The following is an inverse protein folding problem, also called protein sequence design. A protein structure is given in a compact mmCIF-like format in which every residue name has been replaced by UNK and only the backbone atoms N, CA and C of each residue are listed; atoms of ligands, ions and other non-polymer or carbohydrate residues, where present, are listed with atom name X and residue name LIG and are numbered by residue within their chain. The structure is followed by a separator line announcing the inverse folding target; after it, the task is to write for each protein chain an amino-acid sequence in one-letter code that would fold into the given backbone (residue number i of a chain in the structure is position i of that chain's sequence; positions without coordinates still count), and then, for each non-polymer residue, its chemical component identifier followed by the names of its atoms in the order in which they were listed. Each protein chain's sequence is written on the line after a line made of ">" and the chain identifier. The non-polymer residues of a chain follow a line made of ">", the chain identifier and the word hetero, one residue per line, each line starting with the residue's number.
data_IF_894352094371
#
_entry.id   IF_894352094371
#
_cell.length_a   1.000
_cell.length_b   1.000
_cell.length_c   1.000
_cell.angle_alpha   90.00
_cell.angle_beta   90.00
_cell.angle_gamma   90.00
#
_symmetry.space_group_name_H-M   'P 1'
#
loop_
_entity.id
_entity.type
_entity.pdbx_description
1 polymer ?
#
# COMPACT_ATOMS: atom_id res chain seq x y z
N UNK A 1 20.81 54.48 -33.42
CA UNK A 1 20.59 54.42 -31.65
C UNK A 1 20.34 53.07 -31.78
N UNK A 2 21.15 52.23 -31.11
CA UNK A 2 20.92 51.14 -30.80
C UNK A 2 20.50 50.79 -29.44
N UNK A 3 19.34 49.95 -29.21
CA UNK A 3 19.07 49.44 -27.87
C UNK A 3 18.70 47.82 -27.84
N UNK A 4 19.74 47.52 -27.86
CA UNK A 4 19.27 45.74 -27.76
C UNK A 4 18.25 45.69 -26.02
N UNK A 5 17.58 44.42 -26.24
CA UNK A 5 16.95 44.06 -25.49
C UNK A 5 17.13 42.59 -25.16
N UNK A 6 17.43 42.14 -24.07
CA UNK A 6 18.26 40.83 -23.24
C UNK A 6 16.69 39.91 -23.13
N UNK A 7 16.78 39.02 -23.82
CA UNK A 7 15.71 37.68 -23.32
C UNK A 7 16.66 37.38 -22.22
N UNK A 8 15.89 36.98 -21.04
CA UNK A 8 16.41 36.44 -19.71
C UNK A 8 15.48 35.23 -19.71
N UNK A 9 16.08 33.81 -20.03
CA UNK A 9 15.27 32.93 -19.50
C UNK A 9 15.39 32.64 -18.23
N UNK A 10 14.16 32.21 -17.68
CA UNK A 10 13.86 31.73 -16.12
C UNK A 10 13.88 30.33 -16.64
N UNK A 11 15.12 29.53 -16.13
CA UNK A 11 15.16 28.19 -15.66
C UNK A 11 14.60 28.18 -14.24
N UNK A 12 13.22 27.95 -13.89
CA UNK A 12 13.06 27.50 -12.16
C UNK A 12 13.44 26.34 -11.72
N UNK A 13 14.40 26.09 -11.02
CA UNK A 13 14.91 25.44 -10.49
C UNK A 13 13.97 25.00 -9.27
N UNK A 14 13.03 24.41 -9.04
CA UNK A 14 12.80 24.51 -8.03
C UNK A 14 13.34 23.08 -6.95
N UNK A 15 14.00 23.34 -6.52
CA UNK A 15 14.80 22.36 -5.42
C UNK A 15 13.97 22.21 -3.90
N UNK A 16 13.25 21.53 -3.79
CA UNK A 16 12.35 21.53 -3.16
C UNK A 16 13.21 20.29 -1.90
N UNK A 17 13.92 20.80 -0.92
CA UNK A 17 14.07 19.99 0.27
C UNK A 17 13.66 20.34 0.93
N UNK A 18 12.97 19.03 1.19
CA UNK A 18 12.19 18.59 2.76
C UNK A 18 12.96 17.72 3.25
N UNK A 19 13.96 18.60 4.03
CA UNK A 19 14.52 17.76 5.42
C UNK A 19 13.24 18.17 6.13
N UNK A 20 12.78 17.31 6.74
CA UNK A 20 11.72 17.06 7.80
C UNK A 20 12.32 15.43 7.96
N UNK A 21 12.57 15.62 9.28
CA UNK A 21 12.91 14.32 10.07
C UNK A 21 11.89 14.19 10.85
N UNK A 22 10.96 13.43 9.90
CA UNK A 22 9.78 12.89 10.24
C UNK A 22 10.55 11.47 11.82
N UNK A 23 9.92 11.46 12.74
CA UNK A 23 10.04 10.61 13.71
C UNK A 23 9.34 9.45 13.77
N UNK A 24 10.39 8.76 13.04
CA UNK A 24 9.54 7.04 12.92
C UNK A 24 9.10 6.51 14.18
N UNK A 25 7.70 6.47 13.72
CA UNK A 25 7.52 5.78 14.84
C UNK A 25 7.42 3.71 14.00
N UNK A 26 8.48 3.36 14.61
CA UNK A 26 8.87 2.15 14.93
C UNK A 26 9.51 1.87 16.14
N UNK A 27 10.18 2.87 17.04
CA UNK A 27 11.22 3.08 17.92
C UNK A 27 11.55 1.75 18.41
N UNK A 28 12.20 0.37 18.21
CA UNK A 28 12.02 -0.89 19.17
C UNK A 28 11.98 -0.64 20.65
N UNK A 29 10.46 -0.68 20.83
CA UNK A 29 9.65 -0.50 22.29
C UNK A 29 8.41 -0.93 22.50
N UNK A 30 8.61 -1.58 23.89
CA UNK A 30 7.29 -1.71 23.89
C UNK A 30 6.03 -1.17 24.53
N UNK A 31 5.91 -0.17 23.78
CA UNK A 31 4.76 0.77 23.44
C UNK A 31 3.35 0.30 22.37
N UNK A 32 2.45 0.03 22.56
CA UNK A 32 1.28 -0.24 21.58
C UNK A 32 1.32 1.47 20.98
N UNK A 33 1.49 1.35 19.57
CA UNK A 33 1.43 2.42 18.74
C UNK A 33 0.35 2.88 18.99
N UNK A 34 0.33 4.28 19.76
CA UNK A 34 -0.34 5.69 20.07
C UNK A 34 -0.96 5.96 18.53
N UNK A 35 -1.64 6.12 17.56
CA UNK A 35 -1.91 7.30 16.44
C UNK A 35 -1.10 8.22 16.86
N UNK A 36 -0.12 8.77 15.48
CA UNK A 36 0.67 9.63 16.01
C UNK A 36 0.07 11.37 16.87
N UNK A 37 0.36 11.43 17.90
CA UNK A 37 -0.09 12.40 18.37
C UNK A 37 0.26 13.53 17.28
N UNK A 38 -1.19 14.87 17.19
CA UNK A 38 -0.98 15.15 15.66
C UNK A 38 0.24 16.69 16.10
N UNK A 39 1.19 16.20 15.38
CA UNK A 39 1.72 17.48 15.72
C UNK A 39 1.32 18.64 14.73
N UNK A 40 1.25 19.99 15.36
CA UNK A 40 -0.12 20.89 14.92
C UNK A 40 1.40 21.59 14.11
N UNK A 41 1.65 20.71 12.49
CA UNK A 41 1.81 21.76 11.64
C UNK A 41 0.74 22.15 10.75
N UNK A 42 0.25 22.83 11.03
CA UNK A 42 -1.06 23.65 10.38
C UNK A 42 -0.77 23.17 8.89
N UNK A 43 -0.93 22.32 7.98
CA UNK A 43 -1.06 22.16 7.07
C UNK A 43 -1.86 23.11 6.13
N UNK A 44 -1.66 24.13 5.40
CA UNK A 44 -2.18 25.17 4.95
C UNK A 44 -3.50 24.71 3.97
N UNK A 45 -4.61 25.61 4.70
CA UNK A 45 -5.51 25.13 3.62
C UNK A 45 -5.54 25.72 2.21
N UNK A 46 -5.57 25.21 1.84
CA UNK A 46 -4.89 25.33 0.19
C UNK A 46 -4.01 24.24 -0.42
N UNK A 47 -4.69 23.08 -0.67
CA UNK A 47 -3.61 21.92 -1.98
C UNK A 47 -4.68 20.87 -1.46
N UNK A 48 -5.77 20.37 -1.96
CA UNK A 48 -6.33 18.90 -1.66
C UNK A 48 -6.08 18.76 -3.18
N UNK A 49 -5.37 18.49 -4.18
CA UNK A 49 -4.73 18.14 -5.54
C UNK A 49 -3.68 17.03 -5.62
N UNK A 50 -3.02 16.78 -4.75
CA UNK A 50 -1.90 16.09 -4.36
C UNK A 50 -1.32 14.68 -3.76
N UNK A 51 -2.82 14.44 -3.25
CA UNK A 51 -2.63 13.61 -1.98
C UNK A 51 -2.87 12.14 -2.80
N UNK A 52 -2.33 10.92 -1.94
CA UNK A 52 -2.66 9.53 -2.20
C UNK A 52 -3.96 9.38 -2.88
N UNK A 53 -4.47 8.65 -4.04
CA UNK A 53 -5.66 8.91 -4.17
C UNK A 53 -6.49 7.09 -4.67
N UNK A 54 -6.89 6.41 -3.64
CA UNK A 54 -7.21 5.35 -3.85
C UNK A 54 -8.73 5.17 -3.88
N UNK A 55 -9.39 3.97 -4.32
CA UNK A 55 -10.33 3.73 -4.50
C UNK A 55 -11.18 3.20 -3.13
N UNK A 56 -12.15 4.65 -2.57
CA UNK A 56 -13.08 4.60 -1.35
C UNK A 56 -14.22 3.75 -1.56
N UNK A 57 -14.15 2.78 -0.67
CA UNK A 57 -15.56 2.34 -0.81
C UNK A 57 -16.30 2.42 1.06
N UNK A 58 -17.73 2.43 0.48
CA UNK A 58 -18.52 2.54 1.65
C UNK A 58 -19.40 1.42 2.13
N UNK A 59 -20.33 1.28 2.89
CA UNK A 59 -21.08 0.67 3.91
C UNK A 59 -22.13 0.07 2.09
N UNK A 60 -22.01 -1.06 2.11
CA UNK A 60 -23.15 -1.63 1.28
C UNK A 60 -22.46 -1.19 -0.18
N UNK A 61 -21.26 -0.96 -0.41
CA UNK A 61 -20.93 -0.73 -1.94
C UNK A 61 -20.95 -2.06 -2.54
N UNK A 62 -21.12 -2.04 -4.02
CA UNK A 62 -21.37 -3.47 -4.71
C UNK A 62 -21.16 -3.04 -6.21
N UNK A 63 -19.70 -3.23 -6.71
CA UNK A 63 -19.67 -2.85 -8.29
C UNK A 63 -18.89 -4.44 -8.87
N UNK A 64 -18.77 -4.25 -10.25
CA UNK A 64 -17.56 -5.06 -10.61
C UNK A 64 -16.64 -4.28 -11.46
N UNK A 65 -15.14 -4.85 -11.63
CA UNK A 65 -14.24 -4.56 -11.60
C UNK A 65 -13.00 -5.54 -12.37
N UNK A 66 -12.25 -5.43 -12.96
CA UNK A 66 -11.26 -5.89 -14.09
C UNK A 66 -9.87 -6.20 -13.40
N UNK A 67 -8.99 -6.88 -13.16
CA UNK A 67 -7.81 -7.25 -13.26
C UNK A 67 -6.93 -7.45 -14.97
N UNK A 68 -6.18 -6.45 -15.76
CA UNK A 68 -6.11 -6.73 -16.90
C UNK A 68 -4.61 -6.44 -16.81
N UNK A 69 -3.98 -6.98 -17.76
CA UNK A 69 -2.51 -6.70 -18.51
C UNK A 69 -1.57 -6.77 -17.56
N UNK A 70 -0.56 -5.86 -16.98
CA UNK A 70 0.02 -6.11 -16.02
C UNK A 70 -0.59 -5.60 -14.59
N UNK A 71 -1.47 -5.29 -14.37
CA UNK A 71 -2.21 -4.93 -13.25
C UNK A 71 -3.00 -6.23 -12.74
N UNK A 72 -2.10 -7.08 -11.66
CA UNK A 72 -2.19 -8.15 -10.76
C UNK A 72 -2.81 -7.99 -9.45
N UNK A 73 -2.89 -6.45 -8.80
CA UNK A 73 -3.74 -6.61 -7.83
C UNK A 73 -4.16 -5.25 -7.63
N UNK A 74 -4.94 -4.59 -6.94
CA UNK A 74 -5.68 -3.33 -6.89
C UNK A 74 -5.76 -3.05 -5.33
N UNK A 75 -5.78 -2.32 -4.51
CA UNK A 75 -5.73 -1.99 -3.24
C UNK A 75 -7.21 -0.62 -3.22
N UNK A 76 -8.20 -1.39 -2.21
CA UNK A 76 -9.24 -0.12 -2.13
C UNK A 76 -9.21 -0.03 -0.72
N UNK A 77 -9.71 0.95 -0.29
CA UNK A 77 -9.87 1.67 1.09
C UNK A 77 -11.10 2.09 1.73
N UNK A 78 -11.24 2.18 2.78
CA UNK A 78 -12.75 2.23 3.66
C UNK A 78 -12.17 2.75 5.05
N UNK A 79 -12.78 3.72 5.80
CA UNK A 79 -12.47 4.42 6.92
C UNK A 79 -13.90 3.08 7.85
N UNK A 80 -13.16 3.04 8.56
CA UNK A 80 -14.01 2.17 9.52
C UNK A 80 -13.87 2.01 10.96
N UNK A 81 -14.80 2.05 12.27
CA UNK A 81 -14.98 2.18 13.27
C UNK A 81 -14.50 0.86 14.44
N UNK A 82 -13.69 0.71 15.38
CA UNK A 82 -13.04 -0.24 16.28
C UNK A 82 -14.83 -0.58 16.84
N UNK A 83 -14.50 -2.59 16.34
CA UNK A 83 -15.69 -3.19 16.75
C UNK A 83 -16.84 -3.49 15.82
N UNK A 84 -16.11 -2.30 14.74
CA UNK A 84 -17.34 -3.28 13.03
C UNK A 84 -16.95 -4.61 12.81
N UNK A 85 -18.32 -4.97 12.32
CA UNK A 85 -17.99 -6.93 12.05
C UNK A 85 -18.19 -6.47 10.08
N UNK A 86 -17.12 -6.70 9.70
CA UNK A 86 -17.01 -6.23 8.51
C UNK A 86 -17.12 -7.36 7.29
N UNK A 87 -17.96 -7.60 6.35
CA UNK A 87 -17.73 -8.46 5.30
C UNK A 87 -17.56 -8.02 3.81
N UNK A 88 -16.26 -8.50 3.53
CA UNK A 88 -15.66 -8.27 1.79
C UNK A 88 -15.59 -9.62 1.30
N UNK A 89 -16.28 -9.32 -0.03
CA UNK A 89 -15.98 -10.31 -1.07
C UNK A 89 -16.07 -10.00 -2.43
N UNK A 90 -15.12 -10.86 -3.03
CA UNK A 90 -14.35 -11.13 -3.99
C UNK A 90 -14.88 -11.69 -5.23
N UNK A 91 -15.84 -11.68 -6.01
CA UNK A 91 -16.95 -12.55 -6.41
C UNK A 91 -16.35 -13.20 -8.20
N UNK A 92 -15.47 -14.13 -8.42
CA UNK A 92 -15.10 -14.04 -9.74
C UNK A 92 -16.16 -13.83 -10.82
N UNK A 93 -16.31 -13.18 -11.92
CA UNK A 93 -16.90 -13.09 -12.94
C UNK A 93 -16.76 -14.01 -13.68
N UNK A 94 -15.13 -13.86 -14.61
CA UNK A 94 -14.15 -14.51 -15.39
C UNK A 94 -13.76 -16.15 -14.53
N UNK A 95 -14.07 -17.35 -15.63
CA UNK A 95 -13.84 -18.59 -14.61
C UNK A 95 -12.37 -18.86 -14.30
N UNK A 96 -11.32 -18.17 -14.80
CA UNK A 96 -10.12 -18.13 -14.79
C UNK A 96 -9.55 -17.75 -13.62
N UNK A 97 -10.23 -16.59 -12.81
CA UNK A 97 -9.96 -16.23 -12.32
C UNK A 97 -10.04 -16.99 -10.38
N UNK A 98 -9.11 -16.80 -9.97
CA UNK A 98 -8.80 -17.30 -8.26
C UNK A 98 -8.71 -16.11 -7.60
N UNK A 99 -9.27 -15.49 -7.08
CA UNK A 99 -9.61 -14.80 -6.06
C UNK A 99 -8.62 -14.63 -5.16
N UNK A 100 -7.69 -13.58 -4.51
CA UNK A 100 -7.48 -13.85 -3.03
C UNK A 100 -7.59 -12.55 -2.57
N UNK A 101 -7.96 -12.00 -1.28
CA UNK A 101 -8.14 -11.04 -0.16
C UNK A 101 -7.55 -10.98 0.93
N UNK A 102 -6.89 -9.91 0.91
CA UNK A 102 -6.52 -9.46 2.67
C UNK A 102 -6.73 -8.10 2.91
N UNK A 103 -7.23 -8.24 3.80
CA UNK A 103 -7.80 -6.92 4.74
C UNK A 103 -6.78 -6.52 5.72
N UNK A 104 -6.14 -4.66 5.19
CA UNK A 104 -4.73 -5.22 6.38
C UNK A 104 -5.75 -3.63 6.96
N UNK A 105 -4.79 -3.32 8.66
CA UNK A 105 -5.18 -2.54 9.30
C UNK A 105 -4.83 -1.27 9.25
N UNK A 106 -5.10 -0.08 10.28
CA UNK A 106 -4.49 1.09 10.07
C UNK A 106 -3.11 1.61 10.45
N UNK A 107 -2.56 0.50 11.12
CA UNK A 107 -1.02 0.04 11.56
C UNK A 107 -0.51 -0.95 10.85
N UNK A 108 -1.01 -1.36 9.53
CA UNK A 108 -0.16 -2.49 8.51
C UNK A 108 -0.92 -4.12 9.84
N UNK A 109 -1.74 -4.23 10.69
CA UNK A 109 -1.77 -5.34 10.66
C UNK A 109 -3.10 -6.10 9.96
N UNK A 110 -2.55 -7.66 9.47
CA UNK A 110 -2.96 -8.73 9.06
C UNK A 110 -4.15 -8.55 9.74
N UNK A 111 -5.58 -8.33 9.23
CA UNK A 111 -6.77 -8.85 9.97
C UNK A 111 -7.34 -9.50 9.87
N UNK A 112 -7.71 -9.67 8.29
CA UNK A 112 -8.01 -11.48 7.45
C UNK A 112 -7.59 -11.98 6.57
N UNK A 113 -7.48 -13.05 5.91
CA UNK A 113 -7.05 -12.99 4.28
C UNK A 113 -8.36 -14.24 3.97
N UNK A 114 -8.46 -14.44 2.93
CA UNK A 114 -9.33 -15.42 2.04
C UNK A 114 -9.09 -15.34 0.95
N UNK A 115 -8.96 -16.82 0.15
CA UNK A 115 -8.51 -17.31 -1.41
C UNK A 115 -9.97 -17.67 -1.53
N UNK A 116 -10.61 -18.63 -1.01
CA UNK A 116 -12.02 -19.91 -1.16
C UNK A 116 -12.42 -19.26 -0.31
N UNK A 117 -13.89 -19.08 -0.64
CA UNK A 117 -15.60 -19.61 -0.09
C UNK A 117 -15.75 -20.53 0.45
N UNK A 118 -15.58 -21.72 -0.55
CA UNK A 118 -15.89 -22.99 -0.66
C UNK A 118 -14.87 -23.91 -1.05
N UNK A 119 -13.64 -24.40 -1.02
CA UNK A 119 -12.87 -25.33 -2.05
C UNK A 119 -13.87 -26.81 -2.13
N UNK A 120 -13.74 -27.19 -3.12
CA UNK A 120 -12.69 -26.55 -4.49
C UNK A 120 -14.44 -26.19 -5.07
N UNK A 121 -15.54 -25.73 -4.62
CA UNK A 121 -16.93 -25.65 -5.20
C UNK A 121 -16.82 -24.27 -5.48
N UNK A 122 -16.26 -23.48 -5.19
CA UNK A 122 -16.58 -21.87 -5.07
C UNK A 122 -15.19 -21.37 -4.71
N UNK A 123 -13.97 -20.71 -5.89
CA UNK A 123 -12.72 -20.43 -5.64
C UNK A 123 -13.06 -18.63 -5.46
N UNK A 124 -14.18 -17.98 -5.43
CA UNK A 124 -14.06 -16.47 -4.68
C UNK A 124 -14.01 -16.55 -3.80
N UNK A 125 -13.24 -15.29 -3.07
CA UNK A 125 -12.74 -15.11 -1.69
C UNK A 125 -13.95 -13.91 -0.88
N UNK A 126 -13.80 -14.44 0.26
CA UNK A 126 -14.85 -13.68 0.80
C UNK A 126 -14.25 -14.14 2.81
N UNK A 127 -13.96 -12.47 2.70
CA UNK A 127 -13.40 -12.00 4.13
C UNK A 127 -14.73 -12.28 4.72
N UNK A 128 -15.36 -13.33 5.94
CA UNK A 128 -16.47 -13.08 6.80
C UNK A 128 -16.44 -12.71 8.19
N UNK A 129 -17.13 -11.65 8.27
CA UNK A 129 -17.11 -11.06 9.57
C UNK A 129 -15.90 -10.64 10.50
N UNK A 130 -15.23 -10.30 9.64
CA UNK A 130 -13.72 -9.78 10.65
C UNK A 130 -14.49 -8.68 11.69
N UNK A 131 -13.94 -8.72 12.81
CA UNK A 131 -13.76 -7.30 13.85
C UNK A 131 -12.76 -6.22 13.46
N UNK A 132 -13.19 -5.20 13.50
CA UNK A 132 -12.31 -4.07 13.10
C UNK A 132 -11.69 -3.88 14.84
N UNK A 133 -9.74 -4.21 15.01
CA UNK A 133 -9.65 -3.84 16.09
C UNK A 133 -9.70 -2.00 16.30
N UNK A 134 -9.36 -1.64 15.88
CA UNK A 134 -9.54 0.20 15.65
C UNK A 134 -9.86 0.63 14.91
N UNK A 135 -10.56 2.38 15.24
CA UNK A 135 -11.11 3.28 14.45
C UNK A 135 -9.77 3.93 13.33
N UNK A 136 -10.24 3.36 11.83
CA UNK A 136 -8.43 4.06 11.14
C UNK A 136 -9.23 3.63 9.95
N UNK A 137 -8.58 3.81 8.77
CA UNK A 137 -8.53 3.58 7.27
C UNK A 137 -7.82 1.68 7.01
N UNK A 138 -8.48 1.29 6.17
CA UNK A 138 -8.18 -0.16 6.16
C UNK A 138 -8.20 -0.47 4.83
N UNK A 139 -7.19 -1.34 4.64
CA UNK A 139 -7.03 -1.41 3.12
C UNK A 139 -7.75 -2.77 2.62
N UNK A 140 -7.68 -2.94 1.50
CA UNK A 140 -7.97 -4.25 0.55
C UNK A 140 -7.23 -4.23 -0.10
N UNK A 141 -6.49 -5.77 0.00
CA UNK A 141 -5.69 -5.80 -1.17
C UNK A 141 -6.29 -7.00 -2.14
N UNK A 142 -7.31 -6.93 -3.73
CA UNK A 142 -7.57 -7.40 -4.12
C UNK A 142 -6.48 -8.00 -5.36
N UNK A 143 -6.41 -9.53 -5.04
CA UNK A 143 -5.48 -9.78 -5.87
C UNK A 143 -5.50 -11.99 -6.53
N UNK A 144 -4.91 -12.08 -6.61
CA UNK A 144 -5.11 -13.73 -7.31
C UNK A 144 -4.34 -14.35 -6.63
N UNK A 145 -4.29 -15.80 -6.31
CA UNK A 145 -4.15 -16.54 -5.60
C UNK A 145 -2.66 -16.87 -6.30
N UNK A 146 -2.34 -16.85 -7.12
CA UNK A 146 -1.15 -17.02 -7.91
C UNK A 146 0.39 -15.70 -7.89
N UNK A 147 -1.00 -14.64 -7.83
CA UNK A 147 -0.35 -13.29 -8.03
C UNK A 147 0.43 -12.58 -6.43
N UNK A 148 -0.37 -13.19 -5.35
CA UNK A 148 -0.80 -12.27 -3.86
C UNK A 148 0.81 -11.89 -3.09
N UNK A 149 1.92 -13.06 -3.26
CA UNK A 149 3.05 -12.66 -2.94
C UNK A 149 4.49 -12.01 -3.60
N UNK A 150 3.88 -11.53 -4.70
CA UNK A 150 4.65 -10.89 -6.36
C UNK A 150 5.26 -11.94 -6.61
N UNK A 151 4.83 -13.74 -6.63
CA UNK A 151 5.13 -14.51 -7.44
C UNK A 151 4.74 -13.90 -8.86
N UNK A 152 5.40 -14.42 -9.97
CA UNK A 152 4.51 -14.67 -11.28
C UNK A 152 3.66 -13.18 -11.80
N UNK A 153 3.80 -12.28 -10.86
CA UNK A 153 3.29 -11.39 -11.09
C UNK A 153 3.35 -9.70 -12.27
N UNK A 154 4.13 -10.83 -13.23
CA UNK A 154 4.36 -9.72 -14.39
C UNK A 154 3.63 -9.87 -15.72
N UNK A 155 2.01 -10.12 -15.34
CA UNK A 155 1.06 -10.74 -15.92
C UNK A 155 0.02 -11.33 -15.65
N UNK A 156 -1.03 -11.13 -15.34
CA UNK A 156 -2.26 -12.38 -15.32
C UNK A 156 -2.27 -13.12 -16.51
N UNK A 157 -2.50 -14.29 -16.14
CA UNK A 157 -2.45 -15.48 -17.36
C UNK A 157 -4.17 -14.89 -17.70
N UNK A 158 -3.94 -14.18 -19.22
CA UNK A 158 -4.88 -13.82 -19.70
C UNK A 158 -5.47 -12.55 -19.66
N UNK A 159 -6.23 -12.18 -20.87
CA UNK A 159 -5.93 -11.11 -21.02
C UNK A 159 -6.95 -9.88 -20.20
N UNK A 160 -8.00 -10.44 -19.56
CA UNK A 160 -8.67 -9.69 -18.08
C UNK A 160 -9.56 -10.83 -17.61
N UNK A 161 -9.32 -10.21 -16.04
CA UNK A 161 -10.05 -11.08 -14.96
C UNK A 161 -11.23 -10.25 -14.26
N UNK A 162 -12.50 -10.60 -14.96
CA UNK A 162 -13.51 -9.53 -14.32
C UNK A 162 -13.91 -10.14 -12.47
N UNK A 163 -14.70 -9.52 -11.69
CA UNK A 163 -14.68 -9.74 -10.50
C UNK A 163 -15.86 -8.67 -10.18
N UNK A 164 -16.61 -9.14 -9.08
CA UNK A 164 -17.60 -8.44 -8.16
C UNK A 164 -17.08 -8.21 -6.70
N UNK A 165 -16.49 -6.62 -6.65
CA UNK A 165 -16.62 -6.61 -4.87
C UNK A 165 -17.97 -6.43 -4.55
N UNK A 166 -17.62 -6.44 -3.59
CA UNK A 166 -18.69 -5.81 -2.33
C UNK A 166 -17.95 -5.83 -0.83
N UNK A 167 -18.71 -4.69 -0.01
CA UNK A 167 -18.44 -4.61 1.13
C UNK A 167 -19.44 -4.36 2.03
N UNK A 168 -19.47 -4.29 3.42
CA UNK A 168 -20.72 -3.95 4.05
C UNK A 168 -20.29 -4.34 5.96
N UNK A 169 -21.19 -3.76 6.61
CA UNK A 169 -20.74 -3.73 8.22
C UNK A 169 -19.85 -2.79 8.57
N UNK A 170 -20.01 -1.56 7.75
CA UNK A 170 -19.13 -0.59 7.88
C UNK A 170 -19.51 0.90 8.63
N UNK A 171 -18.79 1.06 9.74
CA UNK A 171 -19.46 2.92 10.49
C UNK A 171 -18.28 3.23 10.24
N UNK A 172 -18.28 4.41 9.33
CA UNK A 172 -17.55 6.07 9.79
C UNK A 172 -16.81 6.24 10.95
N UNK A 173 -15.28 6.48 11.29
CA UNK A 173 -15.08 6.68 12.41
C UNK A 173 -15.46 8.23 12.97
N UNK A 174 -16.23 8.64 13.14
CA UNK A 174 -17.15 10.33 13.47
C UNK A 174 -16.37 10.75 14.69
N UNK A 175 -16.15 9.00 15.47
CA UNK A 175 -15.30 9.97 17.15
C UNK A 175 -14.47 10.48 16.73
N UNK A 176 -13.28 10.10 15.93
CA UNK A 176 -11.93 10.80 15.60
C UNK A 176 -12.34 12.03 15.47
N UNK A 177 -11.22 12.52 16.02
CA UNK A 177 -10.91 14.39 15.82
C UNK A 177 -10.58 14.43 14.73
N UNK A 178 -11.23 15.52 13.82
CA UNK A 178 -11.54 16.30 12.54
C UNK A 178 -11.54 14.75 11.38
N UNK A 179 -12.08 14.38 11.52
CA UNK A 179 -13.04 13.10 11.13
C UNK A 179 -13.20 13.70 8.97
N UNK A 180 -12.87 13.67 8.46
CA UNK A 180 -12.84 13.81 7.09
C UNK A 180 -13.20 12.39 6.11
N UNK A 181 -14.51 11.62 5.35
CA UNK A 181 -14.96 10.63 5.16
C UNK A 181 -14.14 10.19 3.83
N UNK A 182 -13.45 11.46 3.26
CA UNK A 182 -12.17 11.10 2.42
C UNK A 182 -10.68 11.06 2.76
N UNK A 183 -10.35 11.65 3.77
CA UNK A 183 -8.97 11.38 4.02
C UNK A 183 -8.81 10.23 4.64
N UNK A 184 -7.40 9.58 4.78
CA UNK A 184 -6.89 8.21 5.23
C UNK A 184 -6.56 8.77 6.39
N UNK A 185 -6.80 7.40 7.29
CA UNK A 185 -5.84 7.63 8.81
C UNK A 185 -5.14 6.68 9.05
N UNK A 186 -4.18 6.29 8.76
CA UNK A 186 -3.37 4.89 9.27
C UNK A 186 -2.13 5.79 9.50
N UNK A 187 -1.24 4.85 10.09
CA UNK A 187 0.18 4.74 10.35
C UNK A 187 1.05 5.02 8.96
N UNK A 188 2.61 5.49 8.86
CA UNK A 188 2.78 5.59 7.67
C UNK A 188 4.13 5.92 8.33
N UNK A 189 5.75 5.96 7.21
CA UNK A 189 6.41 6.74 7.03
C UNK A 189 6.85 7.04 5.95
N UNK A 190 7.52 8.31 5.80
CA UNK A 190 7.96 8.67 4.33
C UNK A 190 9.39 8.57 4.09
N UNK A 191 9.30 8.41 2.43
CA UNK A 191 10.80 8.59 2.24
C UNK A 191 10.80 9.33 0.66
N UNK A 192 11.90 10.02 0.77
CA UNK A 192 12.01 10.24 -0.40
C UNK A 192 13.57 10.19 -1.26
N UNK A 193 13.45 10.51 -2.51
CA UNK A 193 14.72 10.21 -3.56
C UNK A 193 16.11 10.45 -2.71
N UNK A 194 16.87 9.46 -3.56
CA UNK A 194 18.32 9.33 -2.56
C UNK A 194 17.96 9.06 -0.92
N UNK A 195 17.28 8.84 -0.59
CA UNK A 195 16.88 8.71 1.29
C UNK A 195 17.21 7.05 1.36
N UNK A 196 17.45 6.30 2.66
CA UNK A 196 17.49 5.41 3.29
C UNK A 196 16.90 5.46 4.32
N UNK A 197 15.97 4.47 4.79
CA UNK A 197 15.41 4.96 5.94
C UNK A 197 15.07 3.51 7.14
N UNK A 198 15.06 3.20 7.68
CA UNK A 198 15.34 1.75 8.94
C UNK A 198 13.57 1.77 9.33
N UNK A 199 13.53 0.55 9.16
CA UNK A 199 11.94 0.10 9.27
C UNK A 199 11.71 -1.49 10.53
N UNK A 200 10.57 -1.58 11.03
CA UNK A 200 10.86 -3.04 11.85
C UNK A 200 9.26 -3.40 11.21
N UNK A 201 9.22 -5.04 11.44
CA UNK A 201 7.84 -5.43 11.08
C UNK A 201 7.46 -6.53 12.27
N UNK A 202 6.85 -7.08 12.50
CA UNK A 202 6.05 -7.93 13.64
C UNK A 202 4.72 -8.99 13.16
N UNK A 203 4.58 -9.79 13.93
CA UNK A 203 3.33 -10.58 13.66
C UNK A 203 1.99 -9.61 13.84
N UNK A 204 2.26 -8.85 14.31
CA UNK A 204 1.07 -7.88 14.98
C UNK A 204 0.79 -6.86 13.83
N UNK A 205 1.86 -6.36 13.01
CA UNK A 205 2.00 -5.34 12.53
C UNK A 205 3.17 -6.00 11.13
N UNK A 206 2.52 -7.00 10.64
CA UNK A 206 3.60 -7.69 9.49
C UNK A 206 3.55 -6.74 8.12
N UNK A 207 3.28 -5.58 7.66
CA UNK A 207 3.17 -4.87 6.54
C UNK A 207 3.54 -3.21 7.24
N UNK A 208 4.62 -2.90 6.54
CA UNK A 208 5.46 -1.38 7.06
C UNK A 208 4.58 -0.42 5.59
N UNK A 209 3.89 0.80 5.49
CA UNK A 209 3.36 1.63 4.92
C UNK A 209 4.70 2.77 5.09
N UNK A 210 5.11 2.95 3.75
CA UNK A 210 5.89 4.19 3.00
C UNK A 210 4.64 5.18 2.22
N UNK A 211 5.25 5.96 2.46
CA UNK A 211 4.87 6.59 1.10
C UNK A 211 5.86 7.88 0.61
N UNK A 212 6.27 7.89 -0.56
CA UNK A 212 6.68 9.28 -1.30
C UNK A 212 5.46 9.82 -2.60
N UNK A 213 6.15 11.47 -2.56
CA UNK A 213 5.78 11.70 -3.90
C UNK A 213 6.42 11.41 -5.11
N UNK A 214 5.86 11.10 -6.26
CA UNK A 214 7.38 11.39 -7.51
C UNK A 214 6.00 12.17 -8.28
N UNK A 215 7.82 12.55 -9.47
CA UNK A 215 7.09 13.17 -10.49
C UNK A 215 7.03 12.77 -11.88
N UNK A 216 6.06 12.95 -12.64
CA UNK A 216 6.09 11.97 -13.85
C UNK A 216 7.51 11.98 -14.82
N UNK A 217 7.52 10.43 -15.09
CA UNK A 217 8.81 10.71 -15.80
C UNK A 217 9.92 10.61 -15.18
N UNK A 218 10.67 11.02 -13.53
CA UNK A 218 11.75 10.38 -12.88
C UNK A 218 11.47 9.09 -12.92
N UNK A 219 12.61 8.64 -12.68
CA UNK A 219 13.17 7.10 -12.75
C UNK A 219 14.21 6.69 -11.42
N UNK A 220 13.71 5.71 -10.51
CA UNK A 220 14.29 5.24 -9.46
C UNK A 220 14.49 3.67 -8.85
N UNK A 221 15.37 3.57 -8.15
CA UNK A 221 15.40 2.33 -8.03
C UNK A 221 15.18 1.98 -6.36
N UNK A 222 14.27 1.14 -6.28
CA UNK A 222 13.58 0.94 -4.31
C UNK A 222 14.40 -0.32 -4.14
N UNK A 223 15.06 -0.54 -2.94
CA UNK A 223 15.51 -1.64 -2.35
C UNK A 223 14.77 -1.83 -1.07
N UNK A 224 14.49 -3.30 -0.67
CA UNK A 224 14.04 -3.26 1.00
C UNK A 224 15.24 -4.75 1.13
N UNK A 225 15.61 -4.44 2.54
CA UNK A 225 16.78 -5.37 2.38
C UNK A 225 16.40 -5.73 4.40
N UNK A 226 16.89 -7.24 4.31
CA UNK A 226 16.47 -7.67 5.63
C UNK A 226 17.48 -8.74 5.81
N UNK A 227 18.07 -8.71 7.18
CA UNK A 227 18.94 -9.94 7.83
C UNK A 227 18.16 -10.97 8.36
N UNK A 228 17.05 -11.05 8.36
CA UNK A 228 16.09 -10.96 9.28
C UNK A 228 15.05 -12.36 8.91
N UNK A 229 14.57 -11.50 7.77
CA UNK A 229 13.33 -12.39 7.11
C UNK A 229 13.58 -12.23 5.43
N UNK A 230 12.36 -12.71 4.50
CA UNK A 230 13.03 -12.57 3.17
C UNK A 230 11.58 -11.40 2.85
N UNK A 231 12.40 -10.75 1.94
CA UNK A 231 11.48 -9.45 1.91
C UNK A 231 10.75 -9.44 0.56
N UNK A 232 9.72 -8.73 0.67
CA UNK A 232 8.90 -8.62 -0.38
C UNK A 232 8.02 -6.85 -0.96
N UNK A 233 8.50 -6.22 -1.71
CA UNK A 233 7.85 -5.05 -2.00
C UNK A 233 6.48 -4.95 -2.92
N UNK A 234 6.02 -4.35 -2.60
CA UNK A 234 4.58 -3.94 -3.27
C UNK A 234 4.54 -2.39 -3.16
N UNK A 235 4.60 -2.02 -4.85
CA UNK A 235 4.28 -0.54 -5.05
C UNK A 235 2.89 -0.47 -5.55
N UNK A 236 2.34 0.60 -5.00
CA UNK A 236 0.85 0.87 -5.45
C UNK A 236 1.08 2.52 -5.82
N UNK A 237 -0.10 2.75 -6.91
CA UNK A 237 0.05 4.07 -8.04
C UNK A 237 -1.33 4.68 -7.39
N UNK A 238 -1.13 5.81 -7.57
CA UNK A 238 -2.68 6.78 -8.33
C UNK A 238 -3.71 6.16 -8.16
N UNK A 239 -4.67 5.67 -7.46
CA UNK A 239 -5.76 4.61 -8.20
C UNK A 239 -5.97 3.49 -7.48
N UNK A 240 -4.68 3.20 -7.03
CA UNK A 240 -4.43 2.07 -6.00
C UNK A 240 -3.80 0.67 -6.72
N UNK A 241 -4.02 0.69 -8.49
CA UNK A 241 -3.00 -0.82 -9.02
C UNK A 241 -1.95 -0.61 -8.68
N UNK A 242 -1.59 -2.07 -8.09
CA UNK A 242 -0.10 -2.66 -7.92
C UNK A 242 0.61 -2.31 -9.45
N UNK A 243 1.87 -1.48 -9.29
CA UNK A 243 2.69 -0.91 -10.37
C UNK A 243 3.57 -1.76 -10.57
N UNK A 244 4.25 -2.01 -9.29
CA UNK A 244 5.38 -3.22 -9.21
C UNK A 244 5.55 -4.11 -7.90
N UNK A 245 5.83 -5.07 -8.32
CA UNK A 245 6.02 -5.96 -6.86
C UNK A 245 7.50 -6.73 -6.69
N UNK A 246 7.73 -7.25 -6.07
CA UNK A 246 9.55 -7.84 -6.33
C UNK A 246 9.70 -8.15 -4.74
N UNK A 247 10.05 -9.96 -4.30
CA UNK A 247 10.20 -10.70 -3.48
C UNK A 247 11.82 -10.74 -3.54
N UNK A 248 12.29 -11.15 -5.04
CA UNK A 248 14.06 -11.35 -4.85
C UNK A 248 14.37 -10.41 -6.00
N UNK A 249 15.48 -9.50 -5.89
CA UNK A 249 16.02 -8.57 -6.54
C UNK A 249 16.98 -9.58 -7.58
N UNK A 250 17.05 -10.48 -7.32
CA UNK A 250 18.39 -11.83 -8.08
C UNK A 250 18.28 -13.07 -7.29
N UNK A 251 18.55 -14.14 -8.28
CA UNK A 251 18.39 -15.57 -7.25
C UNK A 251 19.13 -16.06 -6.67
N UNK A 252 20.26 -14.61 -6.30
CA UNK A 252 21.06 -15.08 -5.17
C UNK A 252 20.85 -14.26 -3.69
N UNK A 253 19.70 -13.44 -3.81
CA UNK A 253 19.20 -12.98 -1.85
C UNK A 253 17.74 -12.87 -2.29
N UNK A 254 17.65 -12.73 -1.31
CA UNK A 254 15.94 -12.70 -0.46
C UNK A 254 15.63 -11.27 -0.28
N UNK A 255 16.20 -10.18 -0.97
CA UNK A 255 16.61 -9.03 -0.51
C UNK A 255 15.43 -8.30 -2.35
N UNK A 256 14.30 -7.99 -1.60
CA UNK A 256 13.84 -7.09 -2.47
C UNK A 256 14.21 -5.82 -3.96
N UNK A 257 13.99 -5.87 -4.72
CA UNK A 257 13.93 -4.38 -5.47
C UNK A 257 13.59 -4.66 -6.96
N UNK A 258 12.87 -2.86 -6.55
CA UNK A 258 12.28 -2.41 -8.13
C UNK A 258 13.57 -1.41 -8.46
N UNK A 259 13.49 -2.25 -9.98
CA UNK A 259 15.09 -1.30 -10.35
C UNK A 259 13.91 -0.60 -11.77
N UNK A 260 15.07 0.98 -11.80
CA UNK A 260 14.62 1.90 -13.20
C UNK A 260 12.87 1.90 -13.12
N UNK A 261 12.51 2.00 -12.05
CA UNK A 261 10.96 1.94 -12.08
C UNK A 261 10.59 3.77 -12.63
N UNK A 262 9.94 4.14 -13.59
CA UNK A 262 9.68 5.20 -14.13
C UNK A 262 8.16 5.48 -13.97
N UNK A 263 8.24 6.68 -12.78
CA UNK A 263 6.68 7.55 -12.11
C UNK A 263 6.27 7.44 -13.46
N UNK A 264 4.65 7.09 -13.44
CA UNK A 264 3.31 7.38 -15.12
C UNK A 264 3.55 8.55 -14.53
N UNK A 265 2.73 8.82 -13.57
CA UNK A 265 1.97 10.72 -13.40
C UNK A 265 2.44 10.71 -11.80
N UNK A 266 2.48 12.63 -12.05
CA UNK A 266 3.17 13.09 -10.85
C UNK A 266 1.68 12.83 -9.46
N UNK A 267 1.88 12.41 -8.50
CA UNK A 267 0.79 12.07 -7.53
C UNK A 267 2.12 11.32 -6.35
N UNK A 268 1.18 10.99 -5.55
CA UNK A 268 1.19 9.95 -4.19
C UNK A 268 1.47 8.68 -4.61
N UNK A 269 2.36 8.24 -3.86
CA UNK A 269 2.40 6.22 -4.42
C UNK A 269 2.57 5.98 -2.87
N UNK A 270 2.29 4.56 -2.49
CA UNK A 270 2.32 3.76 -1.23
C UNK A 270 2.69 2.62 -1.59
N UNK A 271 4.35 2.40 -0.81
CA UNK A 271 4.80 1.12 -0.55
C UNK A 271 4.20 0.08 0.31
N UNK A 272 3.93 -0.99 0.32
CA UNK A 272 4.55 -1.82 1.38
C UNK A 272 5.60 -2.50 1.33
N UNK A 273 6.00 -2.56 2.56
CA UNK A 273 7.55 -3.15 3.26
C UNK A 273 6.99 -4.46 3.83
N UNK A 274 7.25 -5.38 3.65
CA UNK A 274 6.90 -6.91 4.15
C UNK A 274 7.79 -7.80 4.17
N UNK A 275 7.52 -8.46 4.81
CA UNK A 275 7.58 -10.31 4.89
C UNK A 275 7.24 -11.13 3.83
N UNK A 276 7.94 -11.79 2.93
CA UNK A 276 7.44 -12.92 2.11
C UNK A 276 5.92 -13.60 2.43
N UNK A 277 5.85 -13.99 3.65
CA UNK A 277 4.94 -14.30 4.44
C UNK A 277 3.97 -13.34 4.76
N UNK A 278 3.93 -12.65 4.81
CA UNK A 278 3.34 -11.60 5.20
C UNK A 278 1.53 -12.08 5.70
N UNK A 279 0.74 -12.96 4.68
CA UNK A 279 -0.45 -13.26 4.52
C UNK A 279 -0.32 -14.22 5.54
N UNK A 280 0.58 -14.71 6.28
CA UNK A 280 0.54 -16.20 6.98
C UNK A 280 0.91 -15.78 8.54
N UNK A 281 0.60 -14.33 8.70
CA UNK A 281 1.03 -13.48 9.86
C UNK A 281 0.46 -14.08 10.78
N UNK A 282 -0.96 -14.43 10.66
CA UNK A 282 -1.98 -14.69 11.25
C UNK A 282 -2.02 -16.56 12.03
N UNK A 283 -1.35 -17.47 11.11
CA UNK A 283 -1.55 -18.76 11.74
C UNK A 283 -0.19 -19.31 12.71
N UNK A 284 -0.72 -19.86 13.09
CA UNK A 284 -0.49 -20.79 14.08
C UNK A 284 0.74 -21.72 13.63
N UNK A 285 2.10 -21.46 13.57
CA UNK A 285 3.39 -21.70 13.14
C UNK A 285 3.48 -21.47 11.76
N UNK A 286 2.79 -20.59 10.93
CA UNK A 286 2.83 -19.98 10.02
C UNK A 286 4.76 -19.43 9.68
N UNK A 287 4.96 -19.26 8.66
CA UNK A 287 6.42 -18.96 8.35
C UNK A 287 6.78 -17.64 8.57
N UNK A 288 5.90 -16.38 8.77
CA UNK A 288 6.06 -15.01 9.31
C UNK A 288 7.22 -15.22 9.51
N UNK A 289 8.18 -14.11 9.81
CA UNK A 289 9.45 -13.68 10.78
C UNK A 289 9.37 -12.46 11.18
N UNK A 290 9.33 -11.55 10.72
CA UNK A 290 9.61 -10.07 10.38
C UNK A 290 10.81 -9.50 11.27
N UNK A 291 10.97 -8.30 11.48
CA UNK A 291 12.11 -8.30 11.41
C UNK A 291 12.45 -6.76 11.31
N UNK A 292 13.76 -6.41 12.12
CA UNK A 292 14.27 -4.99 11.26
C UNK A 292 14.51 -4.92 9.70
N UNK A 293 14.59 -3.77 8.91
CA UNK A 293 14.55 -3.80 7.57
C UNK A 293 15.14 -2.60 7.26
N UNK A 294 15.64 -2.12 5.95
CA UNK A 294 16.45 -1.01 5.75
C UNK A 294 15.67 -0.45 4.34
N UNK A 295 14.81 0.29 4.15
CA UNK A 295 14.49 0.61 2.81
C UNK A 295 15.08 2.06 1.93
N UNK A 296 15.82 2.10 0.87
CA UNK A 296 16.18 2.40 0.43
C UNK A 296 15.37 2.85 -1.06
N UNK A 297 15.25 4.41 -1.54
CA UNK A 297 15.29 4.86 -2.86
C UNK A 297 16.20 5.78 -3.43
N UNK A 298 17.01 5.47 -4.42
CA UNK A 298 17.78 6.25 -5.32
C UNK A 298 17.52 6.38 -6.48
N UNK A 299 17.54 7.54 -7.06
CA UNK A 299 17.89 8.31 -8.43
C UNK A 299 18.21 7.49 -9.39
N UNK A 300 17.69 6.55 -10.69
CA UNK A 300 18.19 6.00 -11.65
C UNK A 300 18.82 6.86 -12.56
N UNK A 301 20.21 6.87 -13.01
CA UNK A 301 20.50 7.57 -13.90
C UNK A 301 20.49 7.13 -15.18
#
# INVERSE_FOLDING_TARGET
>A
MTKKLLAIFAVFTLVAMLAGNALAQNTKGDVTPEPPANDDTTVPEGDAEEGLILPMLFDGDSFTDVLAGNISARLYVFNGSAGDVVTVSMLAITSSLDPFLVLLGPAGELIAINDDINYPDNLSARIDKATLPTSGSYFILATTFETHNGYGAEEIEGDEAEFEMSISGVTPPTDLENFDPQRYTYFTGAIGMDETVEGYSTAAEPVFYYLFDGVEGETFDLTLESQNFDTVLHLFGTGGDRLAVNDDADETTYNSAITSFTVPETGRYLIFATDYFFTDALTEDGDFIGGDFVLSMTSSK
#
